data_IF_821305568437
#
_entry.id   IF_821305568437
#
_cell.length_a   1.000
_cell.length_b   1.000
_cell.length_c   1.000
_cell.angle_alpha   90.00
_cell.angle_beta   90.00
_cell.angle_gamma   90.00
#
_symmetry.space_group_name_H-M   'P 1'
#
loop_
_entity.id
_entity.type
_entity.pdbx_description
1 polymer ?
#
# COMPACT_ATOMS: atom_id res chain seq x y z
N UNK A 1 7.89 -9.89 -7.93
CA UNK A 1 7.96 -8.58 -9.11
C UNK A 1 8.95 -7.68 -8.70
N UNK A 2 9.48 -7.28 -9.62
CA UNK A 2 10.60 -6.40 -9.77
C UNK A 2 9.90 -4.89 -10.00
N UNK A 3 9.29 -4.27 -8.98
CA UNK A 3 8.82 -2.80 -8.19
C UNK A 3 10.08 -2.54 -8.47
N UNK A 4 11.09 -1.87 -8.73
CA UNK A 4 12.25 -0.58 -8.56
C UNK A 4 11.26 0.17 -9.28
N UNK A 5 10.59 0.85 -8.63
CA UNK A 5 10.26 2.25 -8.72
C UNK A 5 11.03 2.71 -9.36
N UNK A 6 11.37 2.46 -10.21
CA UNK A 6 12.46 3.83 -11.00
C UNK A 6 12.62 4.76 -10.88
N UNK A 7 13.68 5.36 -9.59
CA UNK A 7 13.99 6.39 -8.89
C UNK A 7 13.74 7.95 -10.34
N UNK A 8 14.30 7.11 -11.88
CA UNK A 8 14.67 8.01 -12.21
C UNK A 8 13.84 9.50 -13.33
N UNK A 9 12.79 9.37 -12.49
CA UNK A 9 11.32 9.93 -13.24
C UNK A 9 11.63 11.45 -12.40
N UNK A 10 12.07 11.77 -11.05
CA UNK A 10 12.12 12.89 -10.34
C UNK A 10 13.16 14.42 -11.29
N UNK A 11 12.16 14.92 -11.61
CA UNK A 11 12.80 16.30 -12.42
C UNK A 11 12.55 16.39 -13.51
N UNK A 12 11.36 14.95 -14.64
CA UNK A 12 11.29 15.27 -15.85
C UNK A 12 9.97 15.99 -16.04
N UNK A 13 9.99 17.01 -17.17
CA UNK A 13 8.95 17.22 -17.47
C UNK A 13 7.83 16.49 -17.99
N UNK A 14 6.38 16.23 -16.75
CA UNK A 14 5.58 15.06 -17.54
C UNK A 14 4.11 16.08 -18.30
N UNK A 15 3.84 15.45 -19.22
CA UNK A 15 3.14 15.71 -19.97
C UNK A 15 1.23 15.40 -19.28
N UNK A 16 0.35 16.18 -19.70
CA UNK A 16 -0.78 15.80 -19.39
C UNK A 16 -1.36 13.88 -19.00
N UNK A 17 -1.10 13.62 -19.98
CA UNK A 17 -1.24 12.00 -20.18
C UNK A 17 -1.02 11.29 -19.62
N UNK A 18 0.80 11.72 -19.16
CA UNK A 18 1.74 10.72 -18.83
C UNK A 18 1.24 11.15 -17.13
N UNK A 19 0.78 12.30 -16.59
CA UNK A 19 0.18 12.51 -15.42
C UNK A 19 -1.20 11.93 -14.76
N UNK A 20 -1.66 11.58 -16.14
CA UNK A 20 -3.45 10.46 -16.01
C UNK A 20 -2.49 9.09 -15.80
N UNK A 21 -1.53 8.83 -16.57
CA UNK A 21 -1.51 7.19 -16.38
C UNK A 21 -1.03 7.41 -14.98
N UNK A 22 0.02 7.89 -14.45
CA UNK A 22 0.39 7.70 -13.18
C UNK A 22 -0.74 7.56 -11.99
N UNK A 23 -1.84 8.38 -11.87
CA UNK A 23 -3.16 8.46 -11.18
C UNK A 23 -3.39 6.83 -11.16
N UNK A 24 -3.79 6.41 -13.01
CA UNK A 24 -4.51 5.34 -13.12
C UNK A 24 -3.66 4.00 -12.33
N UNK A 25 -2.57 4.40 -12.26
CA UNK A 25 -1.70 3.39 -11.97
C UNK A 25 -1.36 3.45 -10.33
N UNK A 26 -1.72 4.15 -9.61
CA UNK A 26 -1.11 4.28 -8.44
C UNK A 26 -2.94 3.90 -7.65
N UNK A 27 -3.64 4.46 -8.62
CA UNK A 27 -5.50 3.30 -8.28
C UNK A 27 -5.40 2.32 -8.25
N UNK A 28 -4.80 1.53 -9.49
CA UNK A 28 -4.39 0.57 -9.58
C UNK A 28 -3.91 -0.29 -8.11
N UNK A 29 -2.84 -0.34 -7.95
CA UNK A 29 -1.62 -0.17 -7.08
C UNK A 29 -2.63 -0.37 -5.45
N UNK A 30 -3.29 0.94 -5.08
CA UNK A 30 -4.33 0.66 -3.84
C UNK A 30 -5.28 -0.32 -3.93
N UNK A 31 -5.82 -0.93 -5.28
CA UNK A 31 -6.40 -1.75 -5.30
C UNK A 31 -6.28 -3.25 -4.78
N UNK A 32 -5.30 -3.39 -5.25
CA UNK A 32 -4.19 -4.54 -5.25
C UNK A 32 -3.86 -4.96 -4.20
N UNK A 33 -3.40 -3.70 -3.18
CA UNK A 33 -3.04 -3.45 -1.95
C UNK A 33 -3.87 -3.78 -0.67
N UNK A 34 -5.40 -3.21 -1.05
CA UNK A 34 -6.54 -3.23 -0.17
C UNK A 34 -7.27 -5.41 -0.17
N UNK A 35 -6.98 -5.45 -1.64
CA UNK A 35 -7.04 -7.00 -1.75
C UNK A 35 -5.68 -8.04 -0.96
N UNK A 36 -4.92 -7.51 -1.23
CA UNK A 36 -4.05 -8.27 -0.16
C UNK A 36 -3.98 -8.46 1.52
N UNK A 37 -4.19 -6.75 1.63
CA UNK A 37 -4.52 -6.37 2.95
C UNK A 37 -5.74 -7.37 3.45
N UNK A 38 -7.08 -7.75 2.92
CA UNK A 38 -8.06 -8.46 3.47
C UNK A 38 -6.99 -9.81 3.38
N UNK A 39 -6.18 -10.27 2.67
CA UNK A 39 -6.11 -11.71 2.51
C UNK A 39 -5.02 -11.98 4.17
N UNK A 40 -4.22 -10.80 4.06
CA UNK A 40 -3.57 -11.00 5.69
C UNK A 40 -4.42 -10.84 6.52
N UNK A 41 -5.48 -10.16 6.66
CA UNK A 41 -6.48 -10.13 8.04
C UNK A 41 -7.32 -11.56 7.87
N UNK A 42 -7.09 -12.61 6.42
CA UNK A 42 -7.92 -13.78 6.50
C UNK A 42 -6.79 -14.83 7.20
N UNK A 43 -6.15 -14.17 7.06
CA UNK A 43 -4.65 -15.24 7.21
C UNK A 43 -4.25 -15.10 8.37
N UNK A 44 -4.59 -14.16 9.14
CA UNK A 44 -4.40 -13.53 10.75
C UNK A 44 -5.47 -14.83 11.45
N UNK A 45 -6.68 -14.79 10.88
CA UNK A 45 -7.94 -15.17 11.29
C UNK A 45 -8.20 -17.18 11.55
N UNK A 46 -7.45 -17.05 10.49
CA UNK A 46 -7.13 -18.81 10.29
C UNK A 46 -6.25 -19.38 11.17
N UNK A 47 -5.42 -18.41 11.88
CA UNK A 47 -4.01 -18.97 12.76
C UNK A 47 -4.33 -18.42 14.03
N UNK A 48 -5.99 -17.62 14.52
CA UNK A 48 -5.65 -17.18 15.56
C UNK A 48 -5.66 -17.89 16.78
N UNK A 49 -5.79 -19.26 17.06
CA UNK A 49 -5.81 -20.20 18.01
C UNK A 49 -4.47 -20.45 18.34
N UNK A 50 -3.67 -20.31 17.08
CA UNK A 50 -2.24 -21.46 16.96
C UNK A 50 -1.26 -19.67 17.98
N UNK A 51 -1.74 -19.11 17.25
CA UNK A 51 -1.09 -17.42 17.54
C UNK A 51 -0.96 -17.74 19.31
N UNK A 52 -2.16 -17.63 19.81
CA UNK A 52 -2.85 -17.92 21.65
C UNK A 52 -1.69 -18.99 21.77
N UNK A 53 -1.82 -20.42 21.41
CA UNK A 53 -1.25 -21.24 22.03
C UNK A 53 0.45 -21.34 22.04
N UNK A 54 1.08 -20.17 20.89
CA UNK A 54 2.70 -20.25 20.90
C UNK A 54 3.23 -18.90 21.74
N UNK A 55 1.74 -18.32 22.65
CA UNK A 55 2.28 -16.95 23.38
C UNK A 55 2.53 -15.77 22.56
N UNK A 56 2.39 -15.86 21.45
CA UNK A 56 2.61 -14.32 20.27
C UNK A 56 1.10 -13.68 20.06
N UNK A 57 0.45 -13.48 21.13
CA UNK A 57 -0.69 -12.79 21.61
C UNK A 57 -0.44 -10.82 21.24
N UNK A 58 0.72 -10.41 22.05
CA UNK A 58 0.52 -9.41 21.89
C UNK A 58 1.55 -8.65 20.68
N UNK A 59 2.19 -9.59 19.76
CA UNK A 59 2.63 -9.43 18.20
C UNK A 59 1.66 -9.41 17.43
N UNK A 60 0.95 -10.20 17.67
CA UNK A 60 -0.30 -10.43 16.71
C UNK A 60 -1.21 -9.32 16.64
N UNK A 61 -1.69 -9.05 18.06
CA UNK A 61 -2.23 -7.47 18.34
C UNK A 61 -1.42 -6.53 17.64
N UNK A 62 -0.33 -6.08 17.79
CA UNK A 62 0.26 -4.83 17.25
C UNK A 62 0.15 -4.76 15.66
N UNK A 63 0.45 -5.98 14.93
CA UNK A 63 0.21 -6.36 13.58
C UNK A 63 -0.91 -6.03 13.03
N UNK A 64 -2.18 -6.64 13.94
CA UNK A 64 -3.44 -6.59 13.35
C UNK A 64 -3.68 -4.77 13.35
N UNK A 65 -3.67 -4.04 14.45
CA UNK A 65 -3.46 -2.39 14.76
C UNK A 65 -2.60 -1.86 13.63
N UNK A 66 -1.63 -2.12 13.34
CA UNK A 66 -0.82 -1.49 11.88
C UNK A 66 -1.64 -1.77 10.43
N UNK A 67 -2.28 -2.87 10.97
CA UNK A 67 -3.18 -3.27 9.09
C UNK A 67 -4.26 -2.07 9.12
N UNK A 68 -4.96 -1.94 10.52
CA UNK A 68 -6.44 -1.42 10.58
C UNK A 68 -5.77 0.75 10.49
N UNK A 69 -5.08 0.64 10.97
CA UNK A 69 -4.22 2.10 10.32
C UNK A 69 -3.97 2.06 9.25
N UNK A 70 -3.34 0.95 8.38
CA UNK A 70 -2.79 1.37 7.59
C UNK A 70 -4.05 1.38 6.44
N UNK A 71 -5.14 0.27 6.24
CA UNK A 71 -6.22 0.71 5.49
C UNK A 71 -6.75 1.83 6.09
N UNK A 72 -6.69 2.67 7.05
CA UNK A 72 -7.36 3.95 6.66
C UNK A 72 -6.60 4.93 6.09
N UNK A 73 -5.25 5.01 6.14
CA UNK A 73 -4.40 5.46 5.25
C UNK A 73 -4.30 5.43 3.77
N UNK A 74 -4.66 4.13 3.76
CA UNK A 74 -5.22 3.93 1.85
C UNK A 74 -6.13 4.32 1.40
N UNK A 75 -7.12 4.08 2.07
CA UNK A 75 -8.46 4.93 1.89
C UNK A 75 -8.37 6.14 1.83
N UNK A 76 -7.64 7.08 2.89
CA UNK A 76 -7.69 8.63 2.40
C UNK A 76 -6.53 8.76 1.08
N UNK A 77 -5.37 8.45 0.76
CA UNK A 77 -4.58 8.56 -0.25
C UNK A 77 -5.62 8.20 -1.79
N UNK A 78 -5.92 7.27 -1.33
CA UNK A 78 -7.32 6.92 -2.71
C UNK A 78 -8.13 8.00 -3.04
N UNK A 79 -8.47 8.32 -1.75
CA UNK A 79 -9.39 9.97 -2.27
C UNK A 79 -8.40 10.69 -2.51
N UNK A 80 -7.42 10.78 -2.31
CA UNK A 80 -7.07 12.23 -2.50
C UNK A 80 -5.75 11.41 -4.08
N UNK A 81 -5.91 10.55 -4.40
CA UNK A 81 -5.47 10.68 -5.96
C UNK A 81 -6.98 10.70 -6.81
N UNK A 82 -7.58 10.12 -6.33
CA UNK A 82 -9.29 10.42 -7.09
C UNK A 82 -9.42 12.38 -7.36
N UNK A 83 -9.58 12.57 -6.59
CA UNK A 83 -9.33 14.48 -6.38
C UNK A 83 -8.34 15.21 -7.46
N UNK A 84 -7.21 13.98 -7.37
CA UNK A 84 -6.02 14.41 -8.15
C UNK A 84 -6.14 14.21 -9.67
N UNK A 85 -6.62 13.16 -9.71
CA UNK A 85 -7.35 12.41 -11.18
C UNK A 85 -8.32 13.62 -12.09
N UNK A 86 -9.74 13.51 -10.98
CA UNK A 86 -10.46 14.40 -11.51
C UNK A 86 -10.59 15.91 -11.67
N UNK A 87 -9.09 16.53 -11.36
CA UNK A 87 -8.63 17.56 -11.61
C UNK A 87 -7.95 17.63 -13.17
N UNK A 88 -7.41 16.78 -13.49
CA UNK A 88 -6.88 16.49 -15.07
C UNK A 88 -8.25 16.21 -15.71
N UNK A 89 -9.07 15.69 -15.51
CA UNK A 89 -10.70 15.26 -16.30
C UNK A 89 -10.89 16.51 -16.92
N UNK A 90 -11.46 17.45 -15.58
CA UNK A 90 -11.93 18.98 -15.62
C UNK A 90 -10.89 19.66 -16.41
N UNK A 91 -9.35 20.08 -15.99
CA UNK A 91 -8.89 20.93 -17.05
C UNK A 91 -8.63 20.65 -18.13
N UNK A 92 -8.43 19.27 -19.06
CA UNK A 92 -8.27 19.02 -20.17
C UNK A 92 -9.56 19.67 -21.10
N UNK A 93 -10.36 20.92 -20.59
CA UNK A 93 -11.18 21.90 -20.75
C UNK A 93 -10.30 23.04 -20.90
N UNK A 94 -9.47 23.60 -19.85
CA UNK A 94 -8.95 24.89 -20.04
C UNK A 94 -7.62 24.72 -19.33
N UNK A 95 -6.68 25.02 -20.06
CA UNK A 95 -5.08 25.72 -19.43
C UNK A 95 -4.12 24.58 -19.64
N UNK A 96 -2.99 24.81 -20.19
CA UNK A 96 -2.05 23.89 -19.88
C UNK A 96 -1.61 23.38 -18.61
N UNK A 97 -2.13 22.19 -17.86
CA UNK A 97 -2.00 21.39 -16.66
C UNK A 97 -0.37 21.66 -16.35
N UNK A 98 0.49 21.56 -18.09
CA UNK A 98 1.64 20.98 -17.52
C UNK A 98 2.52 22.22 -17.58
N UNK A 99 2.28 23.31 -17.16
CA UNK A 99 2.48 24.61 -16.62
C UNK A 99 2.05 25.11 -15.01
N UNK A 100 1.35 24.07 -14.56
CA UNK A 100 0.39 24.66 -13.35
C UNK A 100 1.76 23.96 -12.37
N UNK A 101 1.93 25.59 -11.67
CA UNK A 101 3.58 24.59 -10.84
C UNK A 101 3.11 23.75 -9.74
N UNK A 102 1.61 24.19 -9.00
CA UNK A 102 0.38 23.71 -8.03
C UNK A 102 0.17 22.44 -8.31
N UNK A 103 0.31 22.10 -9.19
CA UNK A 103 -0.81 20.70 -9.47
C UNK A 103 0.80 19.69 -9.67
N UNK A 104 1.99 20.35 -10.49
CA UNK A 104 3.00 19.12 -10.62
C UNK A 104 3.49 19.05 -8.86
N UNK A 105 3.70 20.04 -8.05
CA UNK A 105 4.14 19.93 -6.82
C UNK A 105 3.30 19.11 -5.96
N UNK A 106 1.36 18.83 -6.11
CA UNK A 106 0.88 18.38 -5.15
C UNK A 106 0.75 16.66 -5.88
N UNK A 107 0.90 16.83 -7.06
CA UNK A 107 1.30 15.10 -7.75
C UNK A 107 3.03 14.55 -7.44
N UNK A 108 3.83 15.49 -7.28
CA UNK A 108 5.01 14.86 -6.61
C UNK A 108 4.79 14.08 -4.86
N UNK A 109 4.07 15.50 -4.49
CA UNK A 109 3.73 14.44 -3.37
C UNK A 109 3.04 13.20 -2.79
N UNK A 110 2.20 13.61 -3.96
CA UNK A 110 1.56 11.98 -4.42
C UNK A 110 2.19 10.72 -4.25
N UNK A 111 3.20 11.18 -5.50
CA UNK A 111 4.19 10.14 -5.49
C UNK A 111 5.18 9.56 -4.53
N UNK A 112 5.27 10.57 -4.19
CA UNK A 112 5.99 10.39 -2.45
C UNK A 112 5.05 9.81 -1.57
N UNK A 113 4.20 9.72 -1.43
CA UNK A 113 3.03 8.96 -0.43
C UNK A 113 2.73 7.80 -0.37
N UNK A 114 3.09 7.52 -1.87
CA UNK A 114 2.67 6.12 -2.58
C UNK A 114 3.90 5.62 -2.60
N UNK A 115 5.41 5.56 -2.46
CA UNK A 115 6.46 4.96 -2.31
C UNK A 115 6.46 4.54 -0.49
N UNK A 116 6.00 5.75 0.12
CA UNK A 116 6.37 5.90 1.36
C UNK A 116 5.23 4.51 2.28
N UNK A 117 3.75 4.79 1.58
CA UNK A 117 2.98 4.20 1.88
C UNK A 117 3.25 1.95 1.56
N UNK A 118 3.48 2.25 0.14
CA UNK A 118 4.19 0.79 -0.20
C UNK A 118 5.11 0.22 0.31
N UNK A 119 5.97 1.03 1.18
CA UNK A 119 7.32 0.31 2.03
C UNK A 119 6.42 0.18 3.36
N UNK A 120 5.53 1.09 4.18
CA UNK A 120 4.92 0.67 5.27
C UNK A 120 4.23 -0.46 4.76
N UNK A 121 3.41 -1.09 3.84
CA UNK A 121 2.78 -2.45 3.66
C UNK A 121 3.63 -3.56 3.45
N UNK A 122 4.65 -3.22 2.91
CA UNK A 122 5.34 -4.63 2.69
C UNK A 122 6.09 -4.91 4.50
N UNK A 123 6.78 -4.13 5.12
CA UNK A 123 6.86 -4.35 5.99
C UNK A 123 6.15 -5.00 7.37
N UNK A 124 5.00 -4.23 6.88
CA UNK A 124 3.61 -4.97 7.65
C UNK A 124 3.50 -6.58 7.58
N UNK A 125 3.38 -6.34 5.54
CA UNK A 125 3.38 -8.19 5.51
C UNK A 125 4.78 -8.49 5.65
N UNK A 126 5.94 -8.40 5.57
CA UNK A 126 6.84 -9.02 6.11
C UNK A 126 6.99 -9.61 7.81
N UNK A 127 6.70 -8.65 8.72
CA UNK A 127 6.12 -9.27 9.87
C UNK A 127 5.29 -10.38 10.58
N UNK A 128 4.27 -9.93 9.33
CA UNK A 128 2.98 -11.23 9.72
C UNK A 128 3.30 -12.38 8.96
N UNK A 129 4.17 -12.55 7.78
CA UNK A 129 4.72 -13.96 7.59
C UNK A 129 5.58 -14.39 8.10
N UNK A 130 6.37 -14.15 9.09
CA UNK A 130 7.70 -14.29 10.01
C UNK A 130 6.71 -14.92 11.17
N UNK A 131 5.59 -14.06 11.66
CA UNK A 131 4.76 -14.88 12.80
C UNK A 131 4.16 -16.42 12.13
N UNK A 132 3.46 -16.25 10.71
CA UNK A 132 3.12 -17.47 10.45
C UNK A 132 3.83 -18.54 10.55
N UNK A 133 4.96 -18.48 9.53
CA UNK A 133 6.07 -19.18 9.61
C UNK A 133 6.56 -19.97 10.93
N UNK A 134 6.55 -19.16 11.95
CA UNK A 134 7.15 -19.11 13.36
C UNK A 134 6.20 -20.32 13.77
N UNK A 135 4.53 -20.19 13.43
CA UNK A 135 3.53 -21.29 14.06
C UNK A 135 3.74 -22.08 13.57
N UNK A 136 3.46 -21.98 12.21
CA UNK A 136 3.78 -23.43 11.54
C UNK A 136 4.97 -24.54 11.57
N UNK A 137 6.00 -23.42 11.50
CA UNK A 137 7.14 -24.76 12.39
C UNK A 137 6.72 -25.10 13.60
N UNK A 138 6.56 -24.38 14.35
CA UNK A 138 6.51 -25.26 15.83
C UNK A 138 5.15 -26.54 15.88
N UNK A 139 3.89 -26.17 15.03
CA UNK A 139 3.16 -27.24 14.76
C UNK A 139 3.76 -28.55 13.66
N UNK A 140 4.74 -28.31 12.79
CA UNK A 140 5.16 -29.31 12.21
C UNK A 140 6.16 -30.27 13.55
N UNK A 141 6.89 -29.71 14.24
CA UNK A 141 7.61 -29.91 15.21
C UNK A 141 6.74 -30.74 16.21
N UNK A 142 5.17 -30.57 16.54
CA UNK A 142 4.45 -31.21 17.51
C UNK A 142 3.93 -32.89 16.51
N UNK A 143 3.88 -32.39 15.34
CA UNK A 143 3.58 -33.31 14.86
C UNK A 143 4.69 -35.16 14.47
N UNK A 144 5.81 -34.47 14.40
CA UNK A 144 6.97 -35.87 14.85
C UNK A 144 7.07 -36.17 15.83
N UNK A 145 6.48 -35.39 17.05
CA UNK A 145 6.53 -36.30 18.42
C UNK A 145 5.44 -36.75 18.52
#
# INVERSE_FOLDING_TARGET
MKTKIKKQWYGKKKNAKELHNDNKFWLSEIGFVKDEMQFLEHLLGLNYIDFLDTGLKENVTDVINEIKEEKNAINKLGLMIQEHDNVIGDLKSSVSLEHNLNYLESHLKLERLMDLYYDKFKTIKRKLFKIVEFVANKKDVKKLI
#
